data_IF_316934533976
#
_entry.id   IF_316934533976
#
_cell.length_a   1.000
_cell.length_b   1.000
_cell.length_c   1.000
_cell.angle_alpha   90.00
_cell.angle_beta   90.00
_cell.angle_gamma   90.00
#
_symmetry.space_group_name_H-M   'P 1'
#
loop_
_entity.id
_entity.type
_entity.pdbx_description
1 polymer ?
#
# COMPACT_ATOMS: atom_id res chain seq x y z
N UNK A 1 -9.74 5.95 17.15
CA UNK A 1 -8.28 4.34 17.46
C UNK A 1 -7.48 6.10 18.33
N UNK A 2 -6.27 5.72 19.29
CA UNK A 2 -5.13 6.16 19.08
C UNK A 2 -4.11 5.80 18.92
N UNK A 3 -2.91 6.92 18.36
CA UNK A 3 -1.59 6.75 17.65
C UNK A 3 -0.53 5.89 18.56
N UNK A 4 0.06 5.08 18.22
CA UNK A 4 0.76 4.26 19.01
C UNK A 4 2.04 4.69 18.90
N UNK A 5 2.46 5.74 18.17
CA UNK A 5 3.74 6.66 18.00
C UNK A 5 3.54 7.93 17.91
N UNK A 6 4.11 8.54 18.52
CA UNK A 6 4.46 10.03 18.84
C UNK A 6 5.53 10.64 18.37
N UNK A 7 5.75 10.62 17.38
CA UNK A 7 7.53 10.94 16.36
C UNK A 7 7.17 12.27 15.86
N UNK A 8 8.37 13.21 15.49
CA UNK A 8 8.33 14.16 14.70
C UNK A 8 8.66 13.49 13.07
N UNK A 9 8.10 14.14 12.46
CA UNK A 9 7.90 13.51 11.01
C UNK A 9 9.66 12.95 10.49
N UNK A 10 10.32 14.06 10.89
CA UNK A 10 12.18 13.92 10.81
C UNK A 10 12.26 12.44 11.24
N UNK A 11 12.29 11.88 12.68
CA UNK A 11 12.31 10.60 13.36
C UNK A 11 11.45 9.43 12.59
N UNK A 12 10.13 9.80 12.04
CA UNK A 12 9.76 9.18 11.23
C UNK A 12 9.76 8.90 9.85
N UNK A 13 10.73 9.85 9.37
CA UNK A 13 11.14 9.62 7.96
C UNK A 13 12.70 8.86 7.99
N UNK A 14 13.35 9.24 9.32
CA UNK A 14 15.01 8.29 9.31
C UNK A 14 14.26 7.02 9.73
N UNK A 15 13.04 6.60 10.55
CA UNK A 15 12.63 5.34 10.53
C UNK A 15 12.81 4.46 9.45
N UNK A 16 11.55 5.08 8.53
CA UNK A 16 11.42 4.76 6.92
C UNK A 16 12.53 4.64 6.32
N UNK A 17 13.71 5.48 5.95
CA UNK A 17 14.10 5.12 5.48
C UNK A 17 15.05 3.81 6.25
N UNK A 18 15.63 3.69 7.20
CA UNK A 18 16.35 2.47 7.64
C UNK A 18 15.64 1.40 8.07
N UNK A 19 14.80 1.35 7.28
CA UNK A 19 13.43 0.01 7.68
C UNK A 19 13.40 -0.32 6.25
N UNK A 20 13.71 0.51 5.46
CA UNK A 20 13.52 0.38 3.88
C UNK A 20 12.97 -1.02 2.71
N UNK A 21 14.61 -1.76 3.69
CA UNK A 21 14.46 -3.14 3.20
C UNK A 21 12.97 -3.76 3.60
N UNK A 22 12.94 -3.76 4.93
CA UNK A 22 12.21 -4.40 5.37
C UNK A 22 10.62 -4.30 5.10
N UNK A 23 10.27 -2.87 5.02
CA UNK A 23 9.44 -2.16 4.21
C UNK A 23 8.42 -2.65 2.80
N UNK A 24 9.39 -2.70 1.67
CA UNK A 24 9.92 -3.56 0.41
C UNK A 24 9.27 -4.67 0.58
N UNK A 25 10.24 -5.57 1.58
CA UNK A 25 9.98 -6.69 1.59
C UNK A 25 8.68 -7.40 2.09
N UNK A 26 7.84 -6.87 3.63
CA UNK A 26 6.63 -6.59 3.73
C UNK A 26 5.50 -6.58 2.59
N UNK A 27 5.76 -5.50 1.82
CA UNK A 27 4.44 -5.22 0.61
C UNK A 27 4.76 -6.09 -0.17
N UNK A 28 5.91 -7.00 -0.62
CA UNK A 28 6.52 -8.12 -1.67
C UNK A 28 5.39 -9.28 -1.12
N UNK A 29 5.61 -9.37 0.19
CA UNK A 29 4.85 -10.88 1.10
C UNK A 29 3.44 -10.78 0.99
N UNK A 30 3.24 -9.27 1.57
CA UNK A 30 1.69 -9.03 0.86
C UNK A 30 0.73 -9.35 -0.43
N UNK A 31 1.85 -9.11 -1.36
CA UNK A 31 1.37 -9.70 -2.90
C UNK A 31 1.10 -10.84 -3.42
N UNK A 32 2.08 -11.71 -2.36
CA UNK A 32 2.31 -13.62 -2.41
C UNK A 32 3.62 -14.01 -3.01
N UNK A 33 4.25 -12.61 -3.19
CA UNK A 33 5.98 -12.95 -3.57
C UNK A 33 6.67 -13.96 -3.14
N UNK A 34 7.32 -15.34 -3.34
CA UNK A 34 7.66 -15.92 -2.37
C UNK A 34 9.51 -15.68 -2.70
N UNK A 35 9.59 -14.46 -1.95
CA UNK A 35 10.58 -13.80 -1.63
C UNK A 35 11.25 -13.94 -0.21
N UNK A 36 12.45 -14.21 0.36
CA UNK A 36 13.05 -13.75 1.71
C UNK A 36 13.42 -12.40 1.66
N UNK A 37 13.69 -11.54 2.82
CA UNK A 37 14.52 -10.97 3.22
C UNK A 37 16.08 -10.67 2.87
N UNK A 38 16.96 -11.88 2.73
CA UNK A 38 18.14 -11.38 2.05
C UNK A 38 18.12 -11.44 1.11
N UNK A 39 17.24 -12.03 0.15
CA UNK A 39 16.92 -11.89 -1.31
C UNK A 39 16.47 -10.37 -2.01
N UNK A 40 15.83 -9.81 -0.88
CA UNK A 40 15.36 -8.32 -1.64
C UNK A 40 16.30 -7.42 -1.08
N UNK A 41 17.07 -7.62 -0.08
CA UNK A 41 18.19 -6.85 -0.16
C UNK A 41 19.32 -7.16 -1.10
N UNK A 42 19.79 -8.46 -1.55
CA UNK A 42 20.44 -8.46 -2.40
C UNK A 42 20.00 -7.88 -3.98
N UNK A 43 18.14 -7.75 -3.97
CA UNK A 43 18.34 -7.22 -5.30
C UNK A 43 18.41 -5.79 -5.21
N UNK A 44 17.90 -5.60 -4.20
CA UNK A 44 17.91 -3.87 -3.69
C UNK A 44 19.30 -3.27 -3.91
N UNK A 45 20.77 -3.95 -3.82
CA UNK A 45 22.17 -4.06 -3.63
C UNK A 45 22.94 -3.72 -5.44
N UNK A 46 21.54 -4.07 -6.46
CA UNK A 46 21.67 -4.59 -7.54
C UNK A 46 22.61 -5.45 -8.22
N UNK A 47 22.46 -7.08 -7.06
CA UNK A 47 22.91 -8.29 -7.54
C UNK A 47 21.39 -9.28 -7.90
N UNK A 48 22.09 -9.76 -9.04
CA UNK A 48 20.87 -10.68 -9.54
C UNK A 48 20.73 -11.84 -8.29
N UNK A 49 19.48 -12.18 -8.23
CA UNK A 49 18.78 -13.38 -7.12
C UNK A 49 18.82 -14.90 -8.13
N UNK A 50 19.51 -15.80 -7.94
CA UNK A 50 19.01 -17.05 -8.77
C UNK A 50 17.19 -17.55 -8.43
N UNK A 51 16.86 -17.81 -9.50
CA UNK A 51 15.56 -18.31 -9.27
C UNK A 51 14.65 -17.39 -8.75
N UNK A 52 14.50 -16.49 -8.89
CA UNK A 52 13.57 -15.22 -8.81
C UNK A 52 13.22 -14.60 -11.03
N UNK A 53 12.26 -14.75 -11.28
CA UNK A 53 11.13 -14.26 -12.22
C UNK A 53 12.01 -12.54 -12.70
N UNK A 54 12.22 -12.88 -13.81
CA UNK A 54 11.99 -11.23 -14.12
C UNK A 54 10.85 -10.20 -13.69
N UNK A 55 9.50 -10.72 -13.61
CA UNK A 55 8.79 -9.67 -13.41
C UNK A 55 8.57 -9.76 -11.57
N UNK A 56 8.99 -10.84 -11.08
CA UNK A 56 9.66 -10.71 -9.40
C UNK A 56 10.50 -9.60 -8.76
N UNK A 57 11.42 -9.55 -10.01
CA UNK A 57 12.69 -8.66 -9.48
C UNK A 57 12.14 -7.04 -10.13
N UNK A 58 11.29 -7.25 -10.78
CA UNK A 58 10.29 -5.89 -11.13
C UNK A 58 9.59 -5.35 -10.45
N UNK A 59 8.82 -5.78 -9.15
CA UNK A 59 7.97 -5.68 -8.81
C UNK A 59 8.82 -5.00 -7.54
N UNK A 60 10.01 -5.72 -6.90
CA UNK A 60 10.87 -5.66 -5.85
C UNK A 60 11.48 -4.22 -5.97
N UNK A 61 11.64 -3.58 -7.42
CA UNK A 61 12.37 -2.53 -7.51
C UNK A 61 11.34 -1.56 -8.17
N UNK A 62 10.06 -2.10 -8.42
CA UNK A 62 8.82 -0.39 -8.72
C UNK A 62 8.83 -0.22 -7.00
N UNK A 63 8.29 -1.37 -6.17
CA UNK A 63 8.41 -0.81 -4.31
C UNK A 63 9.75 -0.02 -4.33
N UNK A 64 10.59 -0.31 -4.39
CA UNK A 64 11.47 0.28 -3.83
C UNK A 64 11.82 1.85 -4.25
N UNK A 65 10.93 2.23 -5.86
CA UNK A 65 11.08 3.70 -6.06
C UNK A 65 9.74 4.10 -5.31
N UNK A 66 8.55 3.68 -5.36
CA UNK A 66 7.73 3.67 -4.64
C UNK A 66 7.98 4.61 -3.68
N UNK A 67 8.06 3.46 -2.47
CA UNK A 67 8.53 3.99 -1.05
C UNK A 67 9.80 5.31 -1.26
N UNK A 68 10.60 5.50 -1.72
CA UNK A 68 11.41 6.28 -1.93
C UNK A 68 10.91 7.57 -2.75
N UNK A 69 10.12 7.38 -3.13
CA UNK A 69 9.10 8.99 -3.63
C UNK A 69 8.34 9.52 -2.86
N UNK A 70 7.87 8.45 -1.89
CA UNK A 70 7.15 9.10 -0.61
C UNK A 70 8.00 9.59 0.39
N UNK A 71 9.01 8.89 0.42
CA UNK A 71 9.99 9.65 1.47
C UNK A 71 10.62 11.15 1.33
N UNK A 72 10.63 11.49 -0.06
CA UNK A 72 11.26 12.43 -0.51
C UNK A 72 10.49 13.49 -1.22
N UNK A 73 9.18 13.18 -0.90
CA UNK A 73 8.06 14.10 -1.20
C UNK A 73 6.75 14.38 -0.08
N UNK A 74 7.03 13.35 0.94
CA UNK A 74 6.46 13.53 1.79
C UNK A 74 5.51 14.70 2.69
N UNK A 75 5.81 15.74 2.21
CA UNK A 75 5.29 17.35 1.71
C UNK A 75 4.09 17.71 0.87
N UNK A 76 4.22 17.20 -0.14
CA UNK A 76 3.14 17.14 -1.45
C UNK A 76 1.85 16.60 -0.46
N UNK A 77 0.43 17.01 -0.69
CA UNK A 77 -1.10 16.90 -0.76
C UNK A 77 -0.83 15.64 -1.38
N UNK A 78 -1.69 14.81 -0.13
CA UNK A 78 -2.64 13.90 -0.51
C UNK A 78 -3.63 13.93 -1.00
N UNK A 79 -3.70 13.78 -2.29
CA UNK A 79 -4.66 13.35 -3.42
C UNK A 79 -4.70 12.34 -4.18
N UNK A 80 -5.44 12.04 -4.88
CA UNK A 80 -5.66 11.71 -6.24
C UNK A 80 -4.18 11.65 -7.33
N UNK A 81 -4.05 12.68 -7.39
CA UNK A 81 -2.76 12.26 -8.19
C UNK A 81 -1.56 12.11 -7.87
N UNK A 82 -1.51 12.19 -6.19
CA UNK A 82 -0.21 12.09 -5.59
C UNK A 82 0.00 10.48 -5.68
N UNK A 83 -1.56 9.65 -5.11
CA UNK A 83 -1.94 8.41 -5.57
C UNK A 83 -2.23 7.50 -6.83
N UNK A 84 -2.10 7.81 -7.95
CA UNK A 84 -1.77 8.10 -9.18
C UNK A 84 -0.25 7.69 -9.55
N UNK A 85 0.53 8.60 -8.80
CA UNK A 85 1.48 8.56 -9.38
C UNK A 85 2.19 7.51 -8.28
N UNK A 86 1.95 6.90 -7.47
CA UNK A 86 1.93 5.91 -6.39
C UNK A 86 2.30 4.98 -7.35
N UNK A 87 0.74 4.72 -7.72
CA UNK A 87 0.27 3.27 -8.57
C UNK A 87 0.95 3.53 -9.93
N UNK A 88 1.23 4.77 -10.67
CA UNK A 88 2.80 4.56 -11.79
C UNK A 88 3.78 4.19 -11.17
N UNK A 89 4.75 3.74 -10.47
CA UNK A 89 5.49 3.55 -9.87
C UNK A 89 5.57 2.03 -9.43
N UNK A 90 4.13 1.82 -8.52
CA UNK A 90 4.18 0.34 -7.93
C UNK A 90 3.71 -0.56 -9.27
N UNK A 91 3.10 0.05 -10.45
CA UNK A 91 2.43 -1.01 -11.37
C UNK A 91 2.88 -1.30 -12.60
N UNK A 92 4.02 -0.22 -12.75
CA UNK A 92 4.95 -0.03 -14.27
C UNK A 92 5.14 -1.12 -14.53
N UNK A 93 4.80 -1.63 -16.00
CA UNK A 93 5.29 -2.71 -16.49
C UNK A 93 4.72 -4.41 -15.85
N UNK A 94 3.83 -3.84 -15.38
CA UNK A 94 2.73 -5.38 -14.44
C UNK A 94 1.86 -4.92 -14.67
N UNK A 95 1.18 -4.01 -15.51
CA UNK A 95 -0.26 -4.07 -16.13
C UNK A 95 -0.65 -3.55 -17.30
N UNK A 96 -2.24 -3.56 -17.89
CA UNK A 96 -2.24 -2.95 -18.70
C UNK A 96 -2.50 -1.14 -18.92
N UNK A 97 -2.20 -0.56 -17.73
CA UNK A 97 -1.87 0.59 -17.60
C UNK A 97 -1.65 0.69 -16.36
N UNK A 98 -0.90 2.23 -15.82
CA UNK A 98 -0.83 2.29 -14.49
C UNK A 98 -0.94 3.97 -14.34
N UNK A 99 -0.40 4.18 -12.90
CA UNK A 99 -0.98 4.91 -12.55
C UNK A 99 -2.59 6.42 -13.29
N UNK A 100 -3.04 5.64 -13.77
CA UNK A 100 -4.42 6.23 -14.13
C UNK A 100 -5.68 5.41 -13.28
N UNK A 101 -6.63 5.72 -13.39
CA UNK A 101 -8.16 5.05 -12.57
C UNK A 101 -8.21 4.35 -14.01
N UNK A 102 -8.70 2.64 -13.56
CA UNK A 102 -9.12 2.13 -14.69
C UNK A 102 -10.97 2.26 -15.13
N UNK A 103 -10.69 2.09 -16.32
CA UNK A 103 -12.24 1.85 -17.15
C UNK A 103 -12.61 0.66 -17.31
N UNK A 104 -12.32 0.01 -16.29
CA UNK A 104 -13.11 -1.73 -16.75
C UNK A 104 -13.42 -2.22 -15.53
N UNK A 105 -14.22 -3.01 -15.87
CA UNK A 105 -14.51 -3.72 -14.66
C UNK A 105 -13.10 -5.15 -14.23
N UNK A 106 -12.75 -5.03 -12.91
CA UNK A 106 -12.04 -5.98 -12.33
C UNK A 106 -12.39 -7.09 -11.57
N UNK A 107 -12.03 -8.67 -11.31
CA UNK A 107 -12.43 -9.41 -10.11
C UNK A 107 -11.36 -9.44 -9.08
N UNK A 108 -11.92 -9.52 -7.94
CA UNK A 108 -10.75 -10.00 -6.89
C UNK A 108 -11.02 -11.38 -6.45
N UNK A 109 -9.79 -12.23 -6.14
CA UNK A 109 -9.71 -13.15 -6.43
C UNK A 109 -10.15 -14.14 -5.20
N UNK A 110 -10.76 -15.16 -4.86
CA UNK A 110 -11.37 -15.25 -3.90
C UNK A 110 -12.85 -14.66 -3.18
N UNK A 111 -13.68 -13.61 -3.91
CA UNK A 111 -14.65 -13.09 -3.77
C UNK A 111 -15.94 -13.35 -4.88
N UNK A 112 -16.96 -13.11 -4.32
CA UNK A 112 -18.07 -12.38 -5.09
C UNK A 112 -18.39 -11.09 -5.88
N UNK A 113 -17.43 -10.77 -4.63
CA UNK A 113 -17.57 -8.44 -5.07
C UNK A 113 -17.00 -8.14 -5.91
N UNK A 114 -17.59 -7.33 -6.64
CA UNK A 114 -16.92 -6.77 -7.66
C UNK A 114 -17.35 -5.45 -7.52
N UNK A 115 -15.66 -4.74 -7.53
CA UNK A 115 -16.06 -3.32 -7.37
C UNK A 115 -16.06 -2.66 -8.55
N UNK A 116 -17.00 -1.21 -8.43
CA UNK A 116 -17.50 -0.15 -9.03
C UNK A 116 -15.64 0.18 -9.59
N UNK A 117 -16.53 0.37 -11.47
CA UNK A 117 -15.44 1.04 -11.79
C UNK A 117 -15.46 2.49 -11.48
N UNK A 118 -14.06 3.10 -10.85
CA UNK A 118 -13.97 4.38 -10.55
C UNK A 118 -14.29 5.73 -11.18
N UNK A 119 -15.04 6.68 -10.90
CA UNK A 119 -15.54 7.95 -11.03
C UNK A 119 -14.53 8.85 -10.60
N UNK A 120 -14.17 9.57 -10.64
CA UNK A 120 -12.77 10.78 -10.81
C UNK A 120 -13.18 11.34 -9.51
N UNK A 121 -14.70 11.87 -9.85
CA UNK A 121 -15.09 12.67 -8.72
C UNK A 121 -15.50 12.13 -7.17
N UNK A 122 -16.15 11.11 -7.56
CA UNK A 122 -16.48 9.90 -6.20
C UNK A 122 -15.51 9.91 -4.94
N UNK A 123 -14.36 9.48 -6.19
CA UNK A 123 -13.09 9.40 -5.42
C UNK A 123 -12.33 10.44 -4.77
N UNK A 124 -12.50 11.54 -5.65
CA UNK A 124 -11.94 12.89 -4.84
C UNK A 124 -12.50 12.47 -3.77
N UNK A 125 -14.30 12.98 -3.74
CA UNK A 125 -14.86 13.14 -2.72
C UNK A 125 -14.60 12.26 -1.68
N UNK A 126 -14.11 11.09 -1.53
CA UNK A 126 -14.20 9.85 -1.04
C UNK A 126 -12.78 10.19 -0.26
N UNK A 127 -11.73 10.38 -0.58
CA UNK A 127 -10.65 10.90 -0.46
C UNK A 127 -10.64 11.77 0.98
N UNK A 128 -11.42 13.11 0.37
CA UNK A 128 -11.17 14.22 0.99
C UNK A 128 -11.89 13.72 2.70
N UNK A 129 -13.28 12.65 2.81
CA UNK A 129 -13.68 12.64 3.69
C UNK A 129 -13.10 11.80 4.60
N UNK A 130 -12.03 10.78 4.02
CA UNK A 130 -11.18 10.25 4.75
C UNK A 130 -9.97 11.05 5.64
N UNK A 131 -9.62 11.93 4.76
CA UNK A 131 -8.63 12.84 5.40
C UNK A 131 -9.20 14.16 6.37
N UNK A 132 -10.54 14.36 6.95
CA UNK A 132 -11.35 15.00 7.91
C UNK A 132 -11.64 13.59 8.79
N UNK A 133 -11.04 12.41 9.17
CA UNK A 133 -10.74 12.10 10.16
C UNK A 133 -9.33 12.40 11.25
N UNK A 134 -9.83 12.34 12.22
CA UNK A 134 -9.06 13.33 13.24
C UNK A 134 -7.48 12.34 13.98
N UNK A 135 -8.17 11.21 14.00
CA UNK A 135 -6.68 10.36 14.15
C UNK A 135 -5.97 9.58 13.25
N UNK A 136 -4.99 10.35 13.09
CA UNK A 136 -4.29 10.08 11.70
C UNK A 136 -3.82 8.80 11.38
N UNK A 137 -3.55 7.86 12.90
CA UNK A 137 -3.70 5.78 12.21
C UNK A 137 -5.07 5.52 11.83
N UNK A 138 -6.04 6.06 12.47
CA UNK A 138 -7.26 5.26 12.02
C UNK A 138 -7.47 6.20 10.58
N UNK A 139 -7.27 7.40 10.43
CA UNK A 139 -7.35 8.41 8.97
C UNK A 139 -6.22 7.39 7.56
N UNK A 140 -5.59 7.00 8.12
CA UNK A 140 -4.34 6.03 7.66
C UNK A 140 -4.88 4.55 7.14
N UNK A 141 -5.55 3.80 8.16
CA UNK A 141 -6.23 2.93 7.86
C UNK A 141 -7.54 2.52 6.82
N UNK A 142 -7.96 3.73 7.26
CA UNK A 142 -9.55 3.71 6.32
C UNK A 142 -9.13 3.75 4.90
N UNK A 143 -7.70 4.86 4.55
CA UNK A 143 -7.62 4.73 3.70
C UNK A 143 -7.24 3.98 2.73
N UNK A 144 -6.12 2.85 3.28
CA UNK A 144 -5.72 1.69 3.23
C UNK A 144 -6.59 0.71 2.45
N UNK A 145 -7.35 0.51 3.65
CA UNK A 145 -9.26 -0.64 3.35
C UNK A 145 -9.81 0.11 1.90
N UNK A 146 -10.06 1.16 2.14
CA UNK A 146 -10.95 1.90 1.17
C UNK A 146 -9.97 1.64 -0.65
N UNK A 147 -8.65 2.04 -0.61
CA UNK A 147 -8.27 1.69 -1.44
C UNK A 147 -8.13 0.28 -1.96
N UNK A 148 -7.64 -0.59 -1.45
CA UNK A 148 -7.66 -2.05 -1.58
C UNK A 148 -9.18 -2.43 -1.81
N UNK A 149 -10.02 -1.76 -1.20
CA UNK A 149 -11.55 -2.76 -1.44
C UNK A 149 -11.78 -1.73 -2.92
N UNK A 150 -11.73 -0.91 -3.01
CA UNK A 150 -12.49 -0.36 -4.31
C UNK A 150 -11.38 -0.56 -5.85
N UNK A 151 -10.25 -1.23 -5.86
CA UNK A 151 -9.60 -1.30 -6.93
C UNK A 151 -9.60 -0.10 -7.30
N UNK A 152 -9.04 1.11 -7.29
CA UNK A 152 -8.60 2.06 -8.18
C UNK A 152 -8.16 2.30 -9.67
N UNK A 153 -7.32 1.00 -9.70
CA UNK A 153 -6.57 1.02 -10.64
C UNK A 153 -6.49 -0.94 -11.01
N UNK A 154 -5.94 -0.83 -12.51
CA UNK A 154 -5.98 -2.65 -12.79
C UNK A 154 -5.12 -3.02 -12.27
N UNK A 155 -3.82 -2.78 -11.92
CA UNK A 155 -3.45 -3.86 -10.58
C UNK A 155 -2.51 -2.39 -9.78
N UNK A 156 -1.65 -3.43 -8.76
CA UNK A 156 -0.98 -2.60 -7.96
C UNK A 156 -2.03 -2.21 -6.48
N UNK A 157 -3.07 -2.89 -6.31
CA UNK A 157 -3.99 -1.36 -5.59
C UNK A 157 -3.60 -2.22 -3.89
N UNK A 158 -3.14 -2.99 -3.78
CA UNK A 158 -2.72 -3.59 -1.98
C UNK A 158 -1.27 -2.78 -2.00
N UNK A 159 -0.47 -2.68 -2.92
CA UNK A 159 0.79 -2.11 -2.72
C UNK A 159 0.67 -0.87 -2.65
N UNK A 160 -0.03 -0.24 -3.76
CA UNK A 160 -0.64 1.70 -3.50
C UNK A 160 -1.41 1.76 -2.31
N UNK A 161 -2.01 1.12 -2.08
CA UNK A 161 -2.78 1.27 -0.54
C UNK A 161 -2.25 1.34 0.54
N UNK A 162 -1.27 0.95 0.79
CA UNK A 162 -0.51 0.49 2.01
C UNK A 162 0.87 1.71 1.68
N UNK A 163 1.57 1.71 0.77
CA UNK A 163 2.55 2.60 0.57
C UNK A 163 1.76 4.10 0.37
N UNK A 164 0.76 4.55 0.35
CA UNK A 164 -0.44 5.42 0.52
C UNK A 164 -0.82 5.84 1.89
N UNK A 165 -0.98 4.89 2.78
CA UNK A 165 -1.33 4.80 3.81
C UNK A 165 -0.54 5.00 4.61
N UNK A 166 0.87 4.53 4.34
CA UNK A 166 2.08 4.95 4.40
C UNK A 166 3.01 6.42 4.57
N UNK A 167 2.33 7.00 3.93
CA UNK A 167 2.87 8.51 3.64
C UNK A 167 1.89 8.93 4.87
N UNK A 168 0.66 8.72 4.85
CA UNK A 168 -0.29 9.72 5.99
C UNK A 168 0.74 9.47 7.30
N UNK A 169 0.75 8.09 7.84
CA UNK A 169 1.62 7.72 9.06
C UNK A 169 3.10 8.51 9.19
N UNK A 170 3.55 8.32 8.60
CA UNK A 170 5.42 9.34 8.43
C UNK A 170 5.32 10.61 8.41
N UNK A 171 4.34 11.05 7.35
CA UNK A 171 4.18 12.45 7.86
C UNK A 171 3.44 13.23 8.94
N UNK A 172 2.69 12.64 9.61
CA UNK A 172 2.38 12.73 11.17
C UNK A 172 2.81 12.17 12.11
N UNK A 173 4.43 11.38 12.01
CA UNK A 173 4.71 10.74 13.18
C UNK A 173 4.41 9.80 13.95
N UNK A 174 3.54 8.95 12.94
CA UNK A 174 2.46 7.71 13.57
C UNK A 174 3.04 6.42 13.72
N UNK A 175 4.44 6.51 13.32
CA UNK A 175 5.33 5.10 12.81
C UNK A 175 4.90 4.32 11.21
N UNK A 176 5.39 3.10 11.25
CA UNK A 176 4.65 2.31 9.57
C UNK A 176 3.69 1.43 9.94
N UNK A 177 2.88 1.49 9.23
CA UNK A 177 1.86 0.34 8.98
C UNK A 177 2.58 -0.79 8.14
N UNK A 178 2.71 -2.11 8.42
CA UNK A 178 2.90 -3.56 8.37
C UNK A 178 2.90 -4.59 8.55
N UNK A 179 2.57 -5.59 8.01
CA UNK A 179 1.96 -7.09 7.91
C UNK A 179 3.09 -7.58 8.33
N UNK A 180 3.59 -8.51 9.20
CA UNK A 180 4.38 -9.11 9.44
C UNK A 180 3.96 -10.18 9.10
N UNK A 181 5.00 -11.08 8.45
CA UNK A 181 5.38 -12.11 7.60
C UNK A 181 4.40 -13.73 8.40
N UNK A 182 4.23 -13.67 9.71
CA UNK A 182 3.86 -14.70 10.28
C UNK A 182 2.44 -14.76 10.60
N UNK A 183 1.94 -13.16 9.72
CA UNK A 183 0.45 -12.73 9.71
C UNK A 183 -0.17 -12.20 9.03
N UNK A 184 0.45 -12.74 7.93
CA UNK A 184 0.29 -12.55 6.56
C UNK A 184 -1.28 -13.53 6.33
N UNK A 185 -1.16 -14.73 6.42
CA UNK A 185 -2.07 -15.79 6.68
C UNK A 185 -3.97 -15.00 7.02
N UNK A 186 -3.51 -14.39 8.43
CA UNK A 186 -4.75 -14.04 8.94
C UNK A 186 -4.85 -12.92 8.58
N UNK A 187 -3.77 -11.99 7.53
CA UNK A 187 -4.46 -10.55 7.33
C UNK A 187 -5.11 -10.92 5.96
N UNK A 188 -4.88 -12.17 5.58
CA UNK A 188 -5.54 -12.73 3.56
C UNK A 188 -6.99 -12.85 3.56
N UNK A 189 -7.49 -13.63 5.09
CA UNK A 189 -8.23 -14.05 5.48
C UNK A 189 -9.26 -13.00 5.99
N UNK A 190 -8.50 -11.84 6.84
CA UNK A 190 -9.57 -10.51 7.23
C UNK A 190 -9.81 -10.05 5.87
N UNK A 191 -9.18 -9.99 5.31
CA UNK A 191 -8.90 -8.74 4.22
C UNK A 191 -10.09 -9.51 3.31
N UNK A 192 -10.51 -10.89 2.82
CA UNK A 192 -11.25 -11.71 1.92
C UNK A 192 -12.44 -11.19 2.36
N UNK A 193 -12.70 -11.40 3.87
CA UNK A 193 -14.07 -11.19 4.53
C UNK A 193 -14.91 -9.51 4.62
N UNK A 194 -13.42 -9.04 4.45
CA UNK A 194 -13.69 -7.56 4.57
C UNK A 194 -13.97 -7.02 3.21
N UNK A 195 -13.59 -7.77 1.97
CA UNK A 195 -13.87 -7.51 0.35
C UNK A 195 -15.34 -7.73 0.40
N UNK A 196 -15.98 -9.18 0.98
CA UNK A 196 -17.21 -9.58 0.67
C UNK A 196 -18.24 -8.62 1.53
N UNK A 197 -17.76 -8.40 2.67
CA UNK A 197 -19.27 -7.94 3.71
C UNK A 197 -19.21 -6.54 3.96
N UNK A 198 -17.90 -5.51 3.28
CA UNK A 198 -17.50 -4.10 3.95
C UNK A 198 -17.17 -4.11 5.44
N UNK A 199 -17.49 -4.89 6.35
CA UNK A 199 -17.26 -5.20 7.74
C UNK A 199 -15.88 -4.60 7.99
N UNK A 200 -15.32 -3.86 8.37
CA UNK A 200 -13.99 -3.53 8.30
C UNK A 200 -13.36 -3.55 10.10
N UNK A 201 -13.92 -3.39 10.75
CA UNK A 201 -14.08 -3.61 12.51
C UNK A 201 -12.69 -4.34 12.80
N UNK A 202 -12.79 -5.51 12.53
CA UNK A 202 -12.01 -6.91 12.70
C UNK A 202 -10.30 -6.60 11.94
N UNK A 203 -10.58 -6.04 10.38
CA UNK A 203 -9.04 -6.02 9.78
C UNK A 203 -8.76 -4.90 10.88
N UNK A 204 -9.53 -4.14 10.48
CA UNK A 204 -9.02 -2.35 11.36
C UNK A 204 -7.85 -2.75 12.94
N UNK A 205 -8.81 -3.61 13.82
CA UNK A 205 -8.24 -3.53 14.72
C UNK A 205 -6.95 -4.48 14.82
N UNK A 206 -6.91 -5.24 13.56
CA UNK A 206 -5.76 -6.67 13.05
C UNK A 206 -4.51 -5.42 12.60
N UNK A 207 -4.75 -4.58 11.90
CA UNK A 207 -3.64 -3.56 10.73
C UNK A 207 -3.91 -2.51 12.30
N UNK A 208 -4.33 -2.26 13.21
CA UNK A 208 -3.93 -1.31 14.10
C UNK A 208 -2.75 -2.16 15.41
#
# INVERSE_FOLDING_TARGET
MKNKFEMTREQNIFLAKRNLVDNIYSNAKMEGLNITFPETKTILEGVNVPNLRIDEIQCILNLRDAWKYVINNIENDFNLDFICKINELVARNESIDWGVLRQGTVQITGTDYIPEIPNEENVKQQINTILQIENETERAIEYMLYGMRSQLFWDGNKRTSTICANKIMIENGCGIIKVPDNKLKDFTILLSEFYSTNKKETIKQFIF
#
